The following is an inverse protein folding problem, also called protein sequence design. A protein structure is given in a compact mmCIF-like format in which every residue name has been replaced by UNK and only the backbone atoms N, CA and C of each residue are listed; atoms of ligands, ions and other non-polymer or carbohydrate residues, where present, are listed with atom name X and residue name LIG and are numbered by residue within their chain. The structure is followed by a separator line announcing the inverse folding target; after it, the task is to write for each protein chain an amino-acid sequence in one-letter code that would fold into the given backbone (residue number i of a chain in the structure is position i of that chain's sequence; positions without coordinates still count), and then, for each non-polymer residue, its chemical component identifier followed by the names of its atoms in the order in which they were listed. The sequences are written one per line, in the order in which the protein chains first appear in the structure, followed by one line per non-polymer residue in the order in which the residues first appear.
data_IF_850111461705
#
_entry.id   IF_850111461705
#
_cell.length_a   1.000
_cell.length_b   1.000
_cell.length_c   1.000
_cell.angle_alpha   90.00
_cell.angle_beta   90.00
_cell.angle_gamma   90.00
#
_symmetry.space_group_name_H-M   'P 1'
#
loop_
_entity.id
_entity.type
_entity.pdbx_description
1 polymer ?
#
# COMPACT_ATOMS: atom_id res chain seq x y z
N UNK A 1 -14.61 14.71 3.26
CA UNK A 1 -14.87 13.51 4.33
C UNK A 1 -13.92 13.21 4.88
N UNK A 2 -12.76 13.31 5.05
CA UNK A 2 -11.45 13.21 6.36
C UNK A 2 -11.84 13.74 7.85
N UNK A 3 -12.46 15.61 7.22
CA UNK A 3 -12.90 15.98 8.74
C UNK A 3 -13.97 15.33 9.63
N UNK A 4 -14.55 15.11 8.60
CA UNK A 4 -16.10 14.30 8.99
C UNK A 4 -15.47 12.96 10.17
N UNK A 5 -14.84 12.31 9.36
CA UNK A 5 -14.27 11.11 10.22
C UNK A 5 -13.67 11.44 11.60
N UNK A 6 -12.73 12.45 11.32
CA UNK A 6 -11.74 12.91 12.88
C UNK A 6 -12.77 13.77 13.56
N UNK A 7 -13.65 14.34 12.97
CA UNK A 7 -14.95 15.21 13.89
C UNK A 7 -15.54 13.94 14.52
N UNK A 8 -16.02 12.70 14.24
CA UNK A 8 -16.90 12.12 14.90
C UNK A 8 -16.34 11.47 15.73
N UNK A 9 -14.90 10.42 15.17
CA UNK A 9 -14.26 9.83 16.23
C UNK A 9 -13.98 10.60 17.19
N UNK A 10 -13.44 11.96 17.28
CA UNK A 10 -12.83 13.05 17.92
C UNK A 10 -14.74 13.04 19.46
N UNK A 11 -15.26 13.39 18.50
CA UNK A 11 -16.57 13.35 19.68
C UNK A 11 -16.73 11.99 19.95
N UNK A 12 -16.78 11.16 20.02
CA UNK A 12 -17.16 9.72 20.60
C UNK A 12 -15.85 9.45 21.33
N UNK A 13 -14.55 9.53 21.24
CA UNK A 13 -13.91 9.28 22.00
C UNK A 13 -13.83 10.65 23.54
N UNK A 14 -14.27 11.46 23.26
CA UNK A 14 -14.35 12.45 24.37
C UNK A 14 -15.97 12.15 24.93
N UNK A 15 -16.38 12.06 24.17
CA UNK A 15 -18.01 11.99 24.86
C UNK A 15 -18.29 10.33 25.65
N UNK A 16 -18.13 9.69 25.01
CA UNK A 16 -18.14 7.86 25.00
C UNK A 16 -16.94 7.10 26.03
N UNK A 17 -16.08 7.88 25.84
CA UNK A 17 -14.92 7.19 26.42
C UNK A 17 -14.43 7.91 27.76
N UNK A 18 -13.59 9.21 27.66
CA UNK A 18 -13.05 10.36 27.94
C UNK A 18 -14.02 10.91 29.75
N UNK A 19 -15.05 11.24 28.80
CA UNK A 19 -16.22 12.27 29.51
C UNK A 19 -16.73 10.73 31.05
N UNK A 20 -16.90 9.67 30.67
CA UNK A 20 -17.12 8.88 31.57
C UNK A 20 -16.16 8.33 32.64
N UNK A 21 -15.30 8.41 32.90
CA UNK A 21 -13.97 8.48 33.69
C UNK A 21 -14.13 9.22 35.16
N UNK A 22 -13.62 8.17 36.19
CA UNK A 22 -13.88 9.11 37.28
C UNK A 22 -12.29 9.73 37.24
N UNK A 23 -12.37 10.81 36.53
CA UNK A 23 -10.93 11.67 36.62
C UNK A 23 -11.34 12.72 36.82
N UNK A 24 -10.07 13.63 37.74
CA UNK A 24 -10.53 14.88 38.26
C UNK A 24 -10.42 15.81 36.37
N UNK A 25 -11.04 16.74 36.85
CA UNK A 25 -11.56 17.97 35.05
C UNK A 25 -10.25 17.93 34.26
N UNK A 26 -8.80 18.47 35.17
CA UNK A 26 -7.68 18.98 34.90
C UNK A 26 -7.34 17.51 33.96
N UNK A 27 -7.17 16.63 34.37
CA UNK A 27 -6.73 15.55 33.72
C UNK A 27 -8.01 14.81 32.67
N UNK A 28 -8.84 15.07 32.83
CA UNK A 28 -10.24 14.87 31.47
C UNK A 28 -9.62 15.38 30.40
N UNK A 29 -9.49 16.57 31.01
CA UNK A 29 -8.70 18.01 29.68
C UNK A 29 -7.82 18.43 29.04
N UNK A 30 -6.51 17.59 29.93
CA UNK A 30 -5.42 17.11 29.15
C UNK A 30 -5.60 16.00 28.36
N UNK A 31 -6.14 15.16 28.54
CA UNK A 31 -6.60 13.76 28.07
C UNK A 31 -6.86 14.15 26.31
N UNK A 32 -8.36 14.58 26.62
CA UNK A 32 -8.43 15.28 25.14
C UNK A 32 -8.07 16.07 24.56
N UNK A 33 -7.27 16.99 24.71
CA UNK A 33 -5.84 17.78 24.92
C UNK A 33 -5.41 16.84 23.69
N UNK A 34 -4.58 15.54 24.61
CA UNK A 34 -3.82 14.38 23.56
C UNK A 34 -4.54 13.82 22.49
N UNK A 35 -5.85 13.61 22.58
CA UNK A 35 -6.13 12.68 21.74
C UNK A 35 -6.74 13.94 20.48
N UNK A 36 -7.11 15.05 20.61
CA UNK A 36 -7.22 15.78 19.68
C UNK A 36 -6.14 16.35 18.88
N UNK A 37 -4.95 16.38 19.66
CA UNK A 37 -3.72 16.74 18.72
C UNK A 37 -2.98 15.71 18.14
N UNK A 38 -3.20 14.36 18.71
CA UNK A 38 -3.44 13.47 17.99
C UNK A 38 -3.86 12.91 16.39
N UNK A 39 -5.06 13.22 16.82
CA UNK A 39 -6.22 13.33 15.51
C UNK A 39 -5.91 14.08 14.55
N UNK A 40 -4.99 15.36 14.76
CA UNK A 40 -4.50 16.54 13.21
C UNK A 40 -3.28 15.99 13.13
N UNK A 41 -2.98 14.76 13.21
CA UNK A 41 -1.70 14.16 12.50
C UNK A 41 -1.73 14.18 10.78
N UNK A 42 -2.81 14.20 10.24
CA UNK A 42 -2.75 14.60 8.96
C UNK A 42 -2.54 16.29 8.13
N UNK A 43 -3.13 17.49 9.34
CA UNK A 43 -2.62 18.49 9.11
C UNK A 43 -1.45 18.66 9.49
N UNK A 44 -0.51 18.35 10.86
CA UNK A 44 0.76 18.38 11.16
C UNK A 44 1.71 17.71 9.97
N UNK A 45 1.61 17.08 9.05
CA UNK A 45 2.27 16.87 7.83
C UNK A 45 2.14 17.63 6.77
N UNK A 46 0.52 17.86 6.44
CA UNK A 46 0.63 19.63 5.77
C UNK A 46 1.62 20.34 5.73
N UNK A 47 1.32 20.90 7.08
CA UNK A 47 2.22 21.84 7.75
C UNK A 47 3.87 22.00 7.74
N UNK A 48 4.45 20.35 7.41
CA UNK A 48 5.61 20.31 7.46
C UNK A 48 6.22 20.05 6.14
N UNK A 49 5.24 19.73 5.08
CA UNK A 49 5.54 19.71 3.66
C UNK A 49 4.79 20.18 2.68
N UNK A 50 3.68 20.83 2.99
CA UNK A 50 2.68 20.99 2.25
C UNK A 50 1.78 19.67 1.72
N UNK A 51 2.29 18.58 2.43
CA UNK A 51 1.06 17.24 1.55
C UNK A 51 1.24 16.72 2.59
N UNK A 52 -0.30 15.84 2.70
CA UNK A 52 -0.84 15.14 4.20
C UNK A 52 0.19 13.47 3.84
N UNK A 53 1.00 13.44 2.94
CA UNK A 53 1.54 12.21 2.68
C UNK A 53 2.78 12.25 2.94
N UNK A 54 3.86 13.18 2.95
CA UNK A 54 5.13 13.55 3.52
C UNK A 54 5.44 14.22 4.53
N UNK A 55 5.31 13.40 5.72
CA UNK A 55 5.35 14.09 7.21
C UNK A 55 7.15 14.36 7.07
N UNK A 56 7.74 16.02 7.10
CA UNK A 56 9.00 16.06 7.42
C UNK A 56 9.41 15.57 8.60
N UNK A 57 8.29 15.68 9.91
CA UNK A 57 9.34 15.59 11.14
C UNK A 57 10.42 14.43 11.14
N UNK A 58 11.71 14.27 12.44
CA UNK A 58 12.61 13.40 12.72
C UNK A 58 10.95 12.06 12.79
N UNK A 59 11.73 11.02 12.51
CA UNK A 59 11.39 9.70 12.37
C UNK A 59 10.63 9.05 13.49
N UNK A 60 11.54 9.45 14.98
CA UNK A 60 10.54 8.54 16.00
C UNK A 60 9.39 9.63 16.20
N UNK A 61 8.99 10.88 15.88
CA UNK A 61 7.98 11.45 15.82
C UNK A 61 6.47 11.19 14.74
N UNK A 62 7.15 10.64 13.84
CA UNK A 62 6.55 10.27 12.96
C UNK A 62 5.89 8.54 13.20
N UNK A 63 6.66 7.87 13.94
CA UNK A 63 6.23 6.88 14.01
C UNK A 63 5.31 6.65 15.43
N UNK A 64 5.66 8.29 16.17
CA UNK A 64 5.07 8.19 17.94
C UNK A 64 3.68 8.80 16.88
N UNK A 65 3.36 9.66 16.59
CA UNK A 65 2.23 10.10 15.50
C UNK A 65 1.26 9.13 15.41
N UNK A 66 1.85 7.70 14.42
CA UNK A 66 0.98 7.04 13.54
C UNK A 66 0.62 5.74 14.69
N UNK A 67 1.77 5.75 15.82
CA UNK A 67 1.26 4.71 17.34
C UNK A 67 -0.34 5.88 17.55
N UNK A 68 0.25 7.16 18.03
CA UNK A 68 -1.19 7.48 19.08
C UNK A 68 -2.69 7.63 18.22
N UNK A 69 -1.85 8.40 16.40
CA UNK A 69 -3.60 8.15 15.84
C UNK A 69 -3.84 6.91 15.30
N UNK A 70 -3.56 5.61 15.40
CA UNK A 70 -4.15 4.50 15.59
C UNK A 70 -4.70 3.75 16.46
N UNK A 71 -3.68 4.13 17.62
CA UNK A 71 -4.47 3.65 19.02
C UNK A 71 -5.69 3.92 19.18
N UNK A 72 -5.85 5.71 18.90
CA UNK A 72 -7.34 6.20 18.87
C UNK A 72 -8.47 5.69 17.81
N UNK A 73 -7.57 5.69 16.53
CA UNK A 73 -8.69 4.69 15.71
C UNK A 73 -9.29 3.80 16.30
N UNK A 74 -8.27 2.70 16.56
CA UNK A 74 -8.60 1.04 17.42
C UNK A 74 -9.99 1.64 18.14
N UNK A 75 -8.95 2.44 19.19
CA UNK A 75 -10.21 2.15 20.47
C UNK A 75 -11.45 3.06 20.36
N UNK A 76 -11.78 3.74 19.09
CA UNK A 76 -12.80 4.11 18.57
C UNK A 76 -13.67 3.06 18.33
N UNK A 77 -13.47 2.27 17.38
CA UNK A 77 -13.72 0.94 17.12
C UNK A 77 -14.17 0.01 18.50
N UNK A 78 -13.30 -0.26 19.08
CA UNK A 78 -13.65 -0.79 20.32
C UNK A 78 -15.00 -0.61 21.40
N UNK A 79 -14.66 1.12 21.06
CA UNK A 79 -15.88 1.76 22.30
C UNK A 79 -17.02 1.81 21.35
N UNK A 80 -17.13 1.37 20.24
CA UNK A 80 -18.56 1.19 19.12
C UNK A 80 -19.03 -0.40 19.73
N UNK A 81 -17.72 -1.15 19.31
CA UNK A 81 -18.21 -2.52 20.12
C UNK A 81 -18.86 -2.43 21.92
N UNK A 82 -18.19 -1.85 22.69
CA UNK A 82 -18.90 -1.44 23.57
C UNK A 82 -20.25 -1.25 23.97
N UNK A 83 -20.59 0.43 23.11
CA UNK A 83 -20.98 1.26 23.24
C UNK A 83 -22.73 -0.10 22.84
N UNK A 84 -22.26 -0.76 21.12
CA UNK A 84 -23.51 -2.24 20.93
C UNK A 84 -23.77 -2.84 22.33
N UNK A 85 -22.97 -3.74 22.82
CA UNK A 85 -22.74 -4.44 24.14
C UNK A 85 -23.82 -3.94 25.22
N UNK A 86 -23.30 -2.76 25.62
CA UNK A 86 -23.95 -2.14 27.02
C UNK A 86 -25.48 -1.45 26.35
N UNK A 87 -25.96 -1.50 25.13
CA UNK A 87 -27.30 -1.44 24.31
C UNK A 87 -27.95 -2.70 24.81
N UNK A 88 -27.12 -3.95 24.05
CA UNK A 88 -27.94 -5.41 24.09
C UNK A 88 -28.23 -5.64 25.12
N UNK A 89 -27.49 -5.30 26.58
CA UNK A 89 -27.40 -5.42 27.99
C UNK A 89 -28.66 -4.68 28.40
N UNK A 90 -28.75 -3.37 28.29
CA UNK A 90 -29.69 -2.21 28.46
C UNK A 90 -31.33 -3.44 28.38
N UNK A 91 -31.29 -3.72 27.07
CA UNK A 91 -32.22 -4.46 26.15
C UNK A 91 -33.28 -5.32 26.99
N UNK A 92 -31.71 -6.69 27.50
CA UNK A 92 -32.27 -7.58 28.19
C UNK A 92 -32.68 -7.69 29.54
N UNK A 93 -31.84 -6.38 30.55
CA UNK A 93 -32.16 -5.95 31.75
C UNK A 93 -33.03 -5.28 31.74
N UNK A 94 -33.55 -4.44 30.89
CA UNK A 94 -34.67 -3.26 31.44
C UNK A 94 -34.23 -2.38 31.73
N UNK A 95 -32.78 -2.15 31.70
CA UNK A 95 -32.35 -0.55 32.62
C UNK A 95 -30.84 -0.18 32.23
N UNK A 96 -30.31 0.77 32.38
CA UNK A 96 -29.17 1.84 31.55
C UNK A 96 -28.11 0.69 32.52
N UNK A 97 -27.07 -0.11 31.58
CA UNK A 97 -26.15 -0.39 31.81
C UNK A 97 -24.93 -0.01 32.21
N UNK A 98 -23.73 0.20 32.75
CA UNK A 98 -23.19 1.58 32.33
C UNK A 98 -21.28 0.22 32.39
N UNK A 99 -20.45 0.56 31.80
CA UNK A 99 -19.11 0.08 31.33
C UNK A 99 -18.33 0.67 32.90
N UNK A 100 -17.71 -0.57 33.56
CA UNK A 100 -16.95 0.06 34.87
C UNK A 100 -15.24 1.20 34.42
N UNK A 101 -14.83 1.50 34.73
CA UNK A 101 -13.55 2.05 34.29
C UNK A 101 -12.50 1.01 33.68
N UNK A 102 -12.45 -0.11 34.59
CA UNK A 102 -11.07 -1.13 34.87
C UNK A 102 -11.97 -1.75 32.80
N UNK A 103 -12.91 -1.54 32.23
CA UNK A 103 -12.94 -2.05 31.12
C UNK A 103 -12.68 -0.84 30.00
N UNK A 104 -12.74 0.15 30.21
CA UNK A 104 -12.33 1.32 29.63
C UNK A 104 -10.65 1.24 29.28
N UNK A 105 -10.17 1.02 30.21
CA UNK A 105 -8.76 0.94 30.57
C UNK A 105 -7.95 -0.27 29.64
N UNK A 106 -8.56 -1.28 29.97
CA UNK A 106 -8.32 -2.96 29.16
C UNK A 106 -8.73 -2.33 27.63
N UNK A 107 -9.30 -2.17 27.55
CA UNK A 107 -9.71 -1.63 26.07
C UNK A 107 -8.67 -0.35 25.21
N UNK A 108 -8.68 0.57 26.05
CA UNK A 108 -7.37 1.81 25.64
C UNK A 108 -6.19 0.87 25.83
N UNK A 109 -5.71 0.09 26.25
CA UNK A 109 -4.58 -0.72 26.64
C UNK A 109 -4.54 -1.45 25.65
N UNK A 110 -5.64 -2.41 24.92
CA UNK A 110 -5.56 -3.41 24.06
C UNK A 110 -5.34 -2.32 22.71
N UNK A 111 -6.04 -1.14 22.53
CA UNK A 111 -5.83 -0.40 21.08
C UNK A 111 -4.43 -0.16 21.34
N UNK A 112 -3.78 0.69 22.30
CA UNK A 112 -2.11 0.98 22.24
C UNK A 112 -1.10 -0.07 21.97
N UNK A 113 -1.27 -1.42 22.23
CA UNK A 113 -0.94 -2.74 21.88
C UNK A 113 -0.70 -2.74 20.50
N UNK A 114 -2.00 -2.98 20.28
CA UNK A 114 -2.36 -3.32 18.57
C UNK A 114 -1.96 -2.22 18.07
N UNK A 115 -1.78 -0.97 18.29
CA UNK A 115 -1.38 -0.66 17.09
C UNK A 115 0.22 -0.19 17.09
N UNK A 116 0.56 -0.24 18.57
CA UNK A 116 2.05 -0.45 18.35
C UNK A 116 2.38 -1.91 17.70
N UNK A 117 2.21 -2.69 17.75
CA UNK A 117 2.35 -4.15 17.00
C UNK A 117 1.81 -3.96 15.42
N UNK A 118 0.76 -3.11 15.36
CA UNK A 118 0.72 -2.77 13.56
C UNK A 118 1.68 -1.60 13.16
N UNK A 119 1.86 -1.06 13.61
CA UNK A 119 3.17 0.02 13.73
C UNK A 119 4.51 -0.57 13.50
N UNK A 120 4.39 -1.77 14.31
CA UNK A 120 5.78 -2.29 14.10
C UNK A 120 5.68 -3.07 12.81
N UNK A 121 4.74 -3.53 12.24
CA UNK A 121 4.50 -4.62 11.20
C UNK A 121 4.82 -3.64 9.95
N UNK A 122 4.11 -2.48 9.85
CA UNK A 122 4.01 -1.75 9.18
C UNK A 122 5.80 -0.95 8.52
N UNK A 123 6.20 -0.96 10.08
CA UNK A 123 7.71 -0.59 9.19
C UNK A 123 8.75 -1.98 9.04
N UNK A 124 8.58 -2.58 9.00
CA UNK A 124 9.70 -3.86 9.23
C UNK A 124 10.14 -4.45 8.01
N UNK A 125 11.43 -5.18 7.64
CA UNK A 125 11.57 -5.38 6.18
C UNK A 125 10.65 -6.31 5.99
N UNK A 126 10.12 -6.47 4.87
CA UNK A 126 8.93 -7.20 4.02
C UNK A 126 9.12 -8.38 4.01
N UNK A 127 8.56 -9.60 4.53
CA UNK A 127 8.86 -11.29 4.46
C UNK A 127 8.90 -11.51 2.92
N UNK A 128 9.59 -12.24 2.92
CA UNK A 128 9.23 -12.87 1.05
C UNK A 128 7.53 -13.82 1.42
N UNK A 129 7.01 -13.31 -0.46
CA UNK A 129 5.77 -13.97 -0.05
C UNK A 129 6.08 -14.67 -1.90
N UNK A 130 5.99 -15.76 -2.12
CA UNK A 130 6.07 -16.62 -2.98
C UNK A 130 5.00 -17.23 -3.43
N UNK A 131 4.82 -16.72 -4.78
CA UNK A 131 3.08 -16.86 -5.49
C UNK A 131 3.71 -17.50 -7.09
N UNK A 132 3.06 -19.16 -7.25
CA UNK A 132 3.22 -19.35 -8.54
C UNK A 132 2.02 -19.02 -9.48
N UNK A 133 1.86 -18.71 -10.78
CA UNK A 133 0.89 -18.67 -11.93
C UNK A 133 1.31 -19.12 -12.66
N UNK A 134 0.23 -19.59 -13.22
CA UNK A 134 -0.10 -20.40 -14.55
C UNK A 134 -0.62 -19.84 -15.06
N UNK A 135 -0.01 -19.77 -16.87
CA UNK A 135 -0.26 -18.66 -18.34
C UNK A 135 -0.57 -19.67 -19.03
N UNK A 136 -1.62 -19.98 -19.66
CA UNK A 136 -2.13 -20.84 -20.84
C UNK A 136 -1.12 -20.12 -22.02
N UNK A 137 -0.42 -20.81 -22.88
CA UNK A 137 0.37 -20.88 -23.88
C UNK A 137 1.63 -19.91 -23.35
N UNK A 138 2.26 -20.24 -22.24
CA UNK A 138 3.50 -19.75 -22.08
C UNK A 138 4.48 -20.62 -22.11
N UNK A 139 5.43 -19.45 -22.97
CA UNK A 139 6.55 -21.21 -23.74
C UNK A 139 7.52 -21.26 -23.14
N UNK A 140 7.68 -22.40 -23.26
CA UNK A 140 8.66 -23.75 -22.34
C UNK A 140 9.86 -23.14 -21.53
N UNK A 141 10.53 -22.23 -22.53
CA UNK A 141 11.77 -21.35 -22.27
C UNK A 141 11.24 -19.99 -21.12
N UNK A 142 10.58 -19.89 -20.53
CA UNK A 142 9.96 -19.27 -19.38
C UNK A 142 9.06 -19.61 -18.06
N UNK A 143 8.96 -21.30 -18.62
CA UNK A 143 8.45 -21.86 -17.48
C UNK A 143 9.52 -21.98 -15.91
N UNK A 144 9.13 -21.61 -15.05
CA UNK A 144 9.99 -21.36 -13.91
C UNK A 144 10.56 -19.90 -13.84
N UNK A 145 10.40 -19.18 -14.95
CA UNK A 145 10.70 -17.23 -14.64
C UNK A 145 10.45 -16.79 -13.79
N UNK A 146 11.21 -16.20 -13.12
CA UNK A 146 10.84 -15.46 -11.94
C UNK A 146 10.58 -13.96 -11.91
N UNK A 147 9.70 -13.51 -11.33
CA UNK A 147 9.50 -11.67 -11.15
C UNK A 147 9.17 -11.45 -9.61
N UNK A 148 9.95 -10.35 -9.11
CA UNK A 148 9.67 -9.95 -7.94
C UNK A 148 9.08 -8.75 -8.07
N UNK A 149 8.27 -8.77 -7.63
CA UNK A 149 7.34 -7.63 -7.75
C UNK A 149 7.84 -6.74 -6.45
N UNK A 150 8.44 -4.92 -6.50
CA UNK A 150 8.13 -4.46 -5.56
C UNK A 150 6.74 -3.34 -6.20
N UNK A 151 6.70 -2.40 -4.81
CA UNK A 151 5.39 -1.54 -5.02
C UNK A 151 5.47 -1.06 -3.81
N UNK A 152 5.08 0.45 -3.65
CA UNK A 152 4.06 1.11 -2.46
C UNK A 152 5.28 1.32 -1.38
N UNK A 153 6.40 1.32 -1.89
CA UNK A 153 7.57 1.61 -0.94
C UNK A 153 7.74 2.98 -0.50
N UNK A 154 7.37 4.25 -0.82
CA UNK A 154 6.65 5.20 0.15
C UNK A 154 8.28 6.17 0.74
N UNK A 155 8.83 5.82 0.14
CA UNK A 155 10.79 5.98 0.80
C UNK A 155 10.43 7.48 0.76
N UNK A 156 10.47 7.68 2.53
CA UNK A 156 10.41 8.76 2.97
C UNK A 156 10.92 9.01 4.68
N UNK A 157 10.87 9.57 5.52
CA UNK A 157 10.96 10.31 6.73
C UNK A 157 11.17 8.28 7.69
N UNK A 158 9.68 7.94 7.06
CA UNK A 158 9.71 6.51 8.19
C UNK A 158 10.57 5.44 7.16
N UNK A 159 10.55 5.68 6.04
CA UNK A 159 11.16 4.64 5.18
C UNK A 159 12.60 5.20 4.30
N UNK A 160 13.52 5.26 5.75
CA UNK A 160 14.84 6.04 5.03
C UNK A 160 15.98 5.48 4.41
N UNK A 161 16.86 6.01 3.88
CA UNK A 161 18.30 5.51 3.02
C UNK A 161 18.27 3.35 3.65
N UNK A 162 18.22 3.49 5.29
CA UNK A 162 18.51 2.21 5.89
C UNK A 162 17.86 0.79 5.34
N UNK A 163 16.62 1.73 5.40
CA UNK A 163 15.50 0.83 5.31
C UNK A 163 15.25 0.42 4.04
N UNK A 164 15.33 1.61 2.74
CA UNK A 164 15.66 0.88 1.19
C UNK A 164 16.81 -0.12 1.21
N UNK A 165 17.62 0.52 1.71
CA UNK A 165 19.02 -0.22 1.70
C UNK A 165 18.94 -2.09 1.73
N UNK A 166 18.70 -2.24 3.23
CA UNK A 166 17.94 -3.76 3.49
C UNK A 166 17.09 -4.20 2.57
N UNK A 167 16.05 -3.39 2.21
CA UNK A 167 15.08 -3.97 1.08
C UNK A 167 15.82 -4.83 -0.11
N UNK A 168 16.56 -3.26 -0.76
CA UNK A 168 17.31 -4.04 -2.01
C UNK A 168 18.22 -5.40 -1.13
N UNK A 169 19.26 -5.44 -0.43
CA UNK A 169 19.64 -6.29 -0.17
C UNK A 169 19.10 -7.74 -0.03
N UNK A 170 18.06 -7.47 0.56
CA UNK A 170 16.65 -9.04 0.29
C UNK A 170 16.59 -9.24 -0.99
N UNK A 171 16.30 -8.47 -1.67
CA UNK A 171 15.73 -8.57 -3.45
C UNK A 171 16.85 -9.14 -3.72
N UNK A 172 17.83 -8.79 -3.86
CA UNK A 172 19.29 -9.56 -4.75
C UNK A 172 19.28 -10.49 -4.45
N UNK A 173 19.39 -10.86 -3.10
CA UNK A 173 19.82 -12.20 -2.34
C UNK A 173 18.53 -13.28 -2.97
N UNK A 174 17.73 -12.60 -3.63
CA UNK A 174 16.44 -13.98 -4.21
C UNK A 174 16.58 -14.43 -5.47
N UNK A 175 17.69 -13.76 -5.98
CA UNK A 175 18.40 -13.81 -7.71
C UNK A 175 17.18 -13.93 -8.67
N UNK A 176 16.46 -13.57 -8.67
CA UNK A 176 15.37 -13.51 -9.37
C UNK A 176 15.96 -12.76 -11.33
N UNK A 177 14.83 -13.73 -12.22
CA UNK A 177 15.05 -13.10 -13.60
C UNK A 177 14.89 -11.50 -13.81
N UNK A 178 13.83 -10.77 -13.10
CA UNK A 178 13.12 -9.50 -13.41
C UNK A 178 12.85 -9.00 -11.96
N UNK A 179 12.95 -7.61 -12.14
CA UNK A 179 12.22 -7.20 -11.07
C UNK A 179 11.48 -5.95 -11.70
N UNK A 180 9.80 -5.92 -10.99
CA UNK A 180 9.12 -4.98 -11.76
C UNK A 180 8.57 -4.35 -10.11
N UNK A 181 8.66 -2.77 -10.57
CA UNK A 181 8.25 -1.97 -9.90
C UNK A 181 7.06 -1.31 -9.86
N UNK A 182 5.89 -1.60 -9.26
CA UNK A 182 4.40 -1.13 -9.79
C UNK A 182 3.97 0.23 -9.07
N UNK A 183 4.86 1.38 -9.08
CA UNK A 183 4.67 2.33 -8.68
C UNK A 183 4.66 2.77 -7.07
N UNK A 184 4.57 4.05 -6.63
CA UNK A 184 4.59 4.70 -5.34
C UNK A 184 5.63 4.01 -4.84
N UNK A 185 6.78 4.79 -5.35
CA UNK A 185 8.01 4.31 -4.69
C UNK A 185 8.73 5.71 -3.41
N UNK A 186 7.68 6.49 -3.90
CA UNK A 186 8.38 7.47 -3.22
C UNK A 186 6.96 8.79 -1.63
N UNK A 187 7.97 9.33 -1.05
CA UNK A 187 6.38 10.30 -0.82
C UNK A 187 7.43 11.41 -0.65
N UNK A 188 7.52 12.71 -1.29
CA UNK A 188 8.12 13.84 -1.05
C UNK A 188 8.48 14.22 -2.59
N UNK A 189 9.54 15.52 -2.73
CA UNK A 189 10.21 15.89 -3.86
C UNK A 189 11.60 15.43 -3.66
N UNK A 190 12.06 14.90 -5.38
CA UNK A 190 13.04 14.87 -5.49
C UNK A 190 14.62 15.07 -4.29
N UNK A 191 14.37 16.78 -4.23
CA UNK A 191 15.12 16.98 -3.41
C UNK A 191 15.46 16.81 -1.99
N UNK A 192 14.25 16.03 -1.56
CA UNK A 192 13.92 15.86 0.02
C UNK A 192 14.18 13.97 0.36
N UNK A 193 13.76 13.58 -0.80
CA UNK A 193 13.93 11.87 -0.82
C UNK A 193 15.12 11.71 -1.66
N UNK A 194 16.21 11.81 -2.76
CA UNK A 194 17.05 11.98 -3.28
C UNK A 194 17.64 11.16 -2.66
N UNK A 195 18.71 10.95 -1.44
CA UNK A 195 19.37 10.18 -0.82
C UNK A 195 18.90 8.92 -0.13
N UNK A 196 17.17 9.01 0.30
CA UNK A 196 16.60 7.92 1.16
C UNK A 196 16.71 6.54 -0.10
N UNK A 197 16.18 7.61 -1.53
CA UNK A 197 15.77 6.20 -2.48
C UNK A 197 17.17 6.02 -3.40
N UNK A 198 19.02 6.63 -3.41
CA UNK A 198 19.35 6.29 -3.77
C UNK A 198 20.14 4.65 -4.02
N UNK A 199 19.78 3.75 -2.95
CA UNK A 199 20.13 2.68 -2.52
C UNK A 199 19.34 1.38 -3.37
N UNK A 200 18.67 2.26 -4.42
CA UNK A 200 17.58 1.24 -5.14
C UNK A 200 18.16 1.28 -6.55
N UNK A 201 19.46 2.02 -6.55
CA UNK A 201 20.46 1.90 -8.17
C UNK A 201 21.08 0.53 -8.07
N UNK A 202 21.35 -0.06 -6.65
CA UNK A 202 22.16 -1.17 -5.98
C UNK A 202 20.84 -2.67 -6.57
N UNK A 203 19.99 -2.20 -7.18
CA UNK A 203 18.76 -3.50 -7.48
C UNK A 203 19.30 -3.79 -8.77
N UNK A 204 19.58 -5.23 -8.95
CA UNK A 204 19.79 -6.13 -10.04
C UNK A 204 19.50 -7.42 -10.35
N UNK A 205 18.93 -7.44 -11.53
CA UNK A 205 18.36 -8.67 -12.07
C UNK A 205 18.59 -8.65 -13.46
N UNK A 206 18.33 -9.95 -13.87
CA UNK A 206 19.44 -10.46 -15.25
C UNK A 206 18.49 -9.97 -16.19
N UNK A 207 17.00 -9.97 -16.51
CA UNK A 207 16.47 -8.92 -17.43
C UNK A 207 16.03 -7.92 -16.88
N UNK A 208 16.86 -7.09 -16.08
CA UNK A 208 16.33 -5.66 -15.71
C UNK A 208 15.52 -5.29 -14.91
N UNK A 209 15.55 -3.79 -13.95
CA UNK A 209 14.50 -3.64 -13.23
C UNK A 209 13.91 -2.59 -13.43
N UNK A 210 12.35 -2.79 -13.89
CA UNK A 210 11.44 -2.08 -14.67
C UNK A 210 10.54 -1.26 -13.60
N UNK A 211 9.82 -0.28 -13.67
CA UNK A 211 9.50 0.82 -13.22
C UNK A 211 7.98 1.57 -14.02
N UNK A 212 7.00 1.62 -13.44
CA UNK A 212 5.95 2.89 -13.76
C UNK A 212 5.81 3.38 -11.98
N UNK A 213 4.87 4.54 -13.04
CA UNK A 213 4.33 5.34 -11.63
C UNK A 213 3.35 5.02 -10.78
N UNK A 214 3.14 5.21 -9.78
CA UNK A 214 1.69 5.31 -9.24
C UNK A 214 1.65 6.80 -9.15
N UNK A 215 -0.05 6.93 -8.40
CA UNK A 215 -0.60 8.37 -7.93
C UNK A 215 0.32 9.34 -7.94
N UNK A 216 1.57 8.91 -7.01
CA UNK A 216 2.61 9.92 -5.76
C UNK A 216 3.05 10.36 -6.64
N UNK A 217 3.46 9.32 -7.47
CA UNK A 217 4.89 10.56 -8.66
C UNK A 217 4.18 11.61 -9.00
N UNK A 218 2.74 11.78 -9.18
CA UNK A 218 2.01 12.91 -10.05
C UNK A 218 1.86 14.07 -8.62
N UNK A 219 2.17 13.46 -7.63
CA UNK A 219 1.87 14.08 -6.43
C UNK A 219 2.52 15.21 -6.20
N UNK A 220 3.71 14.64 -5.94
CA UNK A 220 5.05 15.00 -5.90
C UNK A 220 5.96 15.56 -6.96
N UNK A 221 5.75 15.13 -8.26
CA UNK A 221 6.63 16.10 -9.20
C UNK A 221 7.26 15.22 -10.12
N UNK A 222 6.50 14.72 -11.07
CA UNK A 222 6.40 13.21 -11.76
C UNK A 222 7.46 13.34 -13.03
N UNK A 223 7.68 14.26 -13.53
CA UNK A 223 8.87 14.58 -14.73
C UNK A 223 10.07 14.27 -13.89
N UNK A 224 10.45 15.15 -12.46
CA UNK A 224 11.40 14.86 -11.99
C UNK A 224 12.00 13.89 -10.86
N UNK A 225 10.73 13.35 -10.94
CA UNK A 225 11.16 11.77 -10.76
C UNK A 225 11.19 10.56 -11.48
N UNK A 226 10.71 10.74 -12.27
CA UNK A 226 10.63 9.70 -13.56
C UNK A 226 11.99 10.03 -14.43
N UNK A 227 12.67 11.28 -14.40
CA UNK A 227 13.65 11.23 -14.27
C UNK A 227 15.25 11.17 -13.76
N UNK A 228 14.73 11.22 -12.13
CA UNK A 228 15.57 10.51 -11.28
C UNK A 228 15.45 9.13 -11.10
N UNK A 229 14.38 8.33 -11.77
CA UNK A 229 14.46 6.85 -11.87
C UNK A 229 15.26 6.19 -12.98
N UNK A 230 15.63 7.11 -13.67
CA UNK A 230 16.33 6.53 -14.92
C UNK A 230 17.73 7.06 -14.59
N UNK A 231 18.19 8.14 -13.92
CA UNK A 231 19.54 8.33 -13.41
C UNK A 231 19.87 7.07 -12.39
N UNK A 232 18.98 6.39 -11.73
CA UNK A 232 19.21 5.26 -10.59
C UNK A 232 19.47 3.74 -11.52
N UNK A 233 18.83 3.56 -12.81
CA UNK A 233 19.07 2.68 -13.90
C UNK A 233 17.88 1.50 -13.96
N UNK A 234 16.77 2.40 -13.27
CA UNK A 234 15.43 2.14 -13.34
C UNK A 234 14.72 2.30 -14.45
N UNK A 235 14.70 0.91 -15.27
CA UNK A 235 13.63 1.38 -16.76
C UNK A 235 12.55 1.39 -17.02
N UNK A 236 12.24 2.86 -16.89
CA UNK A 236 10.64 3.26 -17.17
C UNK A 236 9.90 2.18 -18.21
N UNK A 237 8.52 2.07 -18.02
CA UNK A 237 7.74 1.14 -18.58
C UNK A 237 6.76 2.00 -18.53
N UNK A 238 6.60 3.08 -19.03
CA UNK A 238 5.68 4.24 -19.12
C UNK A 238 5.01 4.28 -20.23
N UNK A 239 3.75 3.41 -20.55
CA UNK A 239 2.81 3.68 -21.33
C UNK A 239 3.61 2.21 -22.93
N UNK A 240 4.40 1.82 -22.42
CA UNK A 240 4.69 1.08 -23.17
C UNK A 240 4.98 -0.45 -22.97
N UNK A 241 5.40 -1.75 -24.19
CA UNK A 241 6.17 -2.21 -23.37
C UNK A 241 7.48 -3.33 -23.98
N UNK A 242 7.86 -4.38 -23.37
CA UNK A 242 9.13 -4.79 -23.87
C UNK A 242 8.92 -6.19 -24.46
N UNK A 243 9.99 -6.96 -25.25
CA UNK A 243 9.35 -8.54 -25.30
C UNK A 243 11.11 -8.68 -24.98
N UNK A 244 10.62 -9.76 -23.85
CA UNK A 244 11.78 -10.80 -23.59
C UNK A 244 11.78 -11.88 -24.32
N UNK A 245 13.09 -12.22 -24.99
CA UNK A 245 12.99 -13.27 -25.86
C UNK A 245 14.08 -14.12 -25.24
N UNK A 246 13.50 -15.35 -25.34
CA UNK A 246 14.36 -16.95 -25.02
C UNK A 246 14.25 -17.87 -25.76
N UNK A 247 15.41 -18.00 -26.54
CA UNK A 247 15.08 -19.19 -27.74
C UNK A 247 14.28 -18.75 -29.24
N UNK A 248 13.16 -18.92 -29.08
CA UNK A 248 12.12 -18.83 -29.98
C UNK A 248 10.83 -18.41 -28.79
N UNK A 249 11.03 -18.84 -27.50
CA UNK A 249 9.85 -18.16 -26.72
C UNK A 249 9.99 -16.67 -26.54
N UNK A 250 8.99 -16.00 -26.63
CA UNK A 250 8.18 -14.41 -26.31
C UNK A 250 7.81 -14.16 -25.36
N UNK A 251 8.22 -13.73 -24.44
CA UNK A 251 7.13 -13.10 -22.90
C UNK A 251 6.80 -11.60 -23.24
N UNK A 252 5.74 -10.62 -23.31
CA UNK A 252 5.88 -8.96 -23.06
C UNK A 252 6.02 -8.52 -21.94
N UNK A 253 6.60 -7.75 -21.02
CA UNK A 253 6.01 -7.11 -20.01
C UNK A 253 5.84 -5.51 -20.20
N UNK A 254 4.75 -5.05 -20.11
CA UNK A 254 3.85 -4.16 -20.63
C UNK A 254 3.93 -3.18 -19.63
N UNK A 255 3.57 -2.01 -19.38
CA UNK A 255 3.28 -1.01 -18.14
C UNK A 255 3.07 -0.10 -19.17
N UNK A 256 1.59 0.48 -17.53
CA UNK A 256 1.02 1.43 -18.00
C UNK A 256 0.74 2.84 -17.10
N UNK A 257 0.75 4.34 -17.51
CA UNK A 257 1.03 5.30 -16.27
C UNK A 257 -0.41 5.31 -15.46
N UNK A 258 -0.04 5.82 -14.00
CA UNK A 258 -0.85 5.65 -13.39
C UNK A 258 -2.27 6.64 -13.85
N UNK A 259 -3.50 6.56 -13.68
CA UNK A 259 -5.00 7.06 -14.04
C UNK A 259 -4.71 8.44 -13.22
N UNK A 260 -4.13 9.11 -12.53
CA UNK A 260 -3.73 10.30 -11.91
C UNK A 260 -3.15 11.21 -12.78
N UNK A 261 -2.55 10.49 -14.11
CA UNK A 261 -2.37 11.00 -15.25
C UNK A 261 -2.81 12.27 -16.11
N UNK A 262 -3.81 11.55 -16.46
CA UNK A 262 -4.71 12.85 -17.10
C UNK A 262 -5.42 14.04 -16.26
N UNK A 263 -5.64 13.82 -14.89
CA UNK A 263 -5.95 14.90 -14.29
C UNK A 263 -5.04 16.13 -13.68
N UNK A 264 -3.37 15.37 -14.05
CA UNK A 264 -2.17 16.16 -13.86
C UNK A 264 -1.55 16.91 -15.23
N UNK A 265 -2.63 16.12 -16.45
CA UNK A 265 -2.30 17.02 -17.59
C UNK A 265 -1.00 16.32 -18.58
N UNK A 266 -0.56 14.58 -18.16
CA UNK A 266 0.22 14.01 -18.98
C UNK A 266 -0.08 12.96 -19.80
N UNK A 267 0.19 12.26 -20.40
CA UNK A 267 0.07 11.23 -21.33
C UNK A 267 -1.19 10.06 -21.16
N UNK A 268 -1.94 10.31 -21.52
CA UNK A 268 -3.46 9.29 -21.16
C UNK A 268 -2.74 8.04 -21.36
N UNK A 269 -3.63 7.23 -20.26
CA UNK A 269 -3.51 5.68 -20.33
C UNK A 269 -4.29 5.28 -21.58
N UNK A 270 -3.89 4.47 -22.55
CA UNK A 270 -4.01 3.60 -23.39
C UNK A 270 -3.72 2.58 -23.58
N UNK A 271 -4.41 1.27 -23.23
CA UNK A 271 -3.56 0.12 -22.74
C UNK A 271 -3.53 -0.71 -24.23
N UNK A 272 -4.92 -0.37 -25.05
CA UNK A 272 -4.71 -1.11 -26.60
C UNK A 272 -3.67 -0.57 -27.08
N UNK A 273 -2.93 0.99 -27.31
CA UNK A 273 -2.09 1.30 -28.13
C UNK A 273 -1.01 0.98 -27.71
N UNK A 274 -0.70 0.22 -26.20
CA UNK A 274 0.79 -0.12 -25.55
C UNK A 274 0.88 -1.66 -26.08
N UNK A 275 -0.18 -1.92 -26.25
CA UNK A 275 0.18 -3.41 -27.00
C UNK A 275 0.13 -3.17 -28.29
N UNK A 276 -0.36 -2.10 -28.71
CA UNK A 276 0.46 -2.10 -30.17
C UNK A 276 1.47 -2.90 -31.07
N UNK A 277 1.44 -3.63 -31.97
CA UNK A 277 3.15 -4.23 -32.23
C UNK A 277 3.44 -5.19 -31.32
N UNK A 278 3.09 -5.05 -30.40
CA UNK A 278 3.15 -6.43 -29.51
C UNK A 278 2.81 -8.58 -30.00
N UNK A 279 4.07 -9.03 -30.24
CA UNK A 279 3.50 -10.07 -30.61
C UNK A 279 2.87 -11.08 -30.49
N UNK A 280 2.15 -11.66 -31.73
CA UNK A 280 0.94 -12.47 -31.92
C UNK A 280 1.28 -13.06 -30.81
N UNK A 281 0.05 -13.89 -29.85
CA UNK A 281 0.15 -15.15 -29.21
C UNK A 281 1.67 -15.37 -28.13
N UNK A 282 2.43 -14.05 -27.61
CA UNK A 282 3.06 -14.14 -26.56
C UNK A 282 2.48 -13.85 -25.41
N UNK A 283 2.43 -14.01 -24.46
CA UNK A 283 1.58 -13.77 -23.31
C UNK A 283 2.14 -12.54 -22.76
N UNK A 284 0.65 -11.76 -21.65
CA UNK A 284 1.15 -10.34 -21.57
C UNK A 284 1.69 -10.10 -20.36
N UNK A 285 2.25 -9.60 -19.21
CA UNK A 285 2.63 -9.25 -18.08
C UNK A 285 2.41 -7.87 -18.07
N UNK A 286 1.21 -7.28 -17.53
CA UNK A 286 0.55 -6.37 -17.03
C UNK A 286 1.45 -5.46 -15.99
N UNK A 287 2.23 -4.50 -16.01
CA UNK A 287 2.40 -3.65 -14.25
C UNK A 287 1.35 -2.77 -14.95
N UNK A 288 0.68 -1.89 -13.48
CA UNK A 288 -1.00 -1.18 -13.69
C UNK A 288 -0.65 -0.71 -12.28
N UNK A 289 -0.38 0.09 -11.80
CA UNK A 289 -0.40 0.37 -10.25
C UNK A 289 -1.86 0.06 -9.47
N UNK A 290 -2.65 0.65 -10.51
CA UNK A 290 -4.35 0.48 -9.63
C UNK A 290 -5.24 -1.07 -10.01
N UNK A 291 -5.64 -1.72 -9.25
CA UNK A 291 -6.20 -3.08 -10.02
C UNK A 291 -7.74 -2.45 -10.33
N UNK A 292 -8.15 -1.45 -10.86
CA UNK A 292 -9.56 -1.03 -10.42
C UNK A 292 -9.77 -1.51 -12.16
N UNK A 293 -8.45 -1.09 -13.29
CA UNK A 293 -9.05 -1.33 -14.73
C UNK A 293 -8.57 -2.74 -15.09
N UNK A 294 -8.58 -3.59 -14.23
CA UNK A 294 -8.24 -5.04 -14.59
C UNK A 294 -9.24 -5.46 -15.13
N UNK A 295 -10.50 -5.91 -15.47
CA UNK A 295 -11.48 -6.05 -16.25
C UNK A 295 -11.41 -5.66 -17.42
N UNK A 296 -10.57 -4.14 -18.20
CA UNK A 296 -10.37 -4.25 -19.14
C UNK A 296 -9.06 -4.92 -19.80
N UNK A 297 -8.31 -4.93 -18.86
CA UNK A 297 -6.90 -5.74 -19.48
C UNK A 297 -7.06 -6.83 -19.50
N UNK A 298 -7.78 -7.97 -18.85
CA UNK A 298 -8.32 -9.04 -19.18
C UNK A 298 -8.95 -8.81 -20.47
N UNK A 299 -9.98 -8.48 -20.83
CA UNK A 299 -10.39 -8.03 -22.58
C UNK A 299 -9.16 -7.93 -23.07
N UNK A 300 -8.48 -7.67 -22.84
CA UNK A 300 -7.38 -6.93 -23.79
C UNK A 300 -6.50 -8.15 -24.12
N UNK A 301 -6.37 -9.35 -23.71
CA UNK A 301 -5.74 -10.49 -23.57
C UNK A 301 -4.25 -10.55 -23.16
N UNK A 302 -4.27 -9.53 -21.80
CA UNK A 302 -3.47 -9.75 -20.95
C UNK A 302 -3.22 -10.90 -19.76
N UNK A 303 -2.50 -11.67 -19.60
CA UNK A 303 -2.33 -12.93 -19.26
C UNK A 303 -2.50 -13.22 -17.46
N UNK A 304 -1.07 -12.39 -16.98
CA UNK A 304 -1.09 -11.39 -15.55
C UNK A 304 -1.08 -9.50 -15.66
N UNK A 305 -1.82 -9.54 -14.82
CA UNK A 305 -1.63 -7.91 -13.95
C UNK A 305 -1.07 -8.15 -12.42
N UNK A 306 0.18 -7.26 -12.46
CA UNK A 306 0.68 -6.98 -11.17
C UNK A 306 0.27 -5.22 -10.72
N UNK A 307 -0.58 -5.31 -9.81
CA UNK A 307 -1.05 -4.29 -9.35
C UNK A 307 -0.32 -3.79 -7.60
N UNK A 308 -0.96 -2.79 -7.16
CA UNK A 308 -0.33 -2.37 -5.77
C UNK A 308 -1.38 -1.62 -5.44
N UNK A 309 -0.93 -0.05 -5.00
CA UNK A 309 -2.04 0.93 -4.73
C UNK A 309 -2.85 0.39 -3.33
N UNK A 310 -3.46 -0.55 -3.10
CA UNK A 310 -4.67 -0.45 -1.75
C UNK A 310 -3.82 -1.24 -0.31
N UNK A 311 -2.13 -1.52 -0.90
CA UNK A 311 -2.18 -1.91 0.83
C UNK A 311 -2.37 -3.10 1.06
N UNK A 312 -3.59 -3.86 1.03
CA UNK A 312 -3.71 -4.73 0.97
C UNK A 312 -4.90 -4.26 2.11
N UNK A 313 -5.67 -3.34 1.98
CA UNK A 313 -6.36 -2.36 3.03
C UNK A 313 -5.98 -1.94 4.53
N UNK A 314 -4.56 -2.20 4.89
CA UNK A 314 -4.17 -2.01 6.38
C UNK A 314 -4.61 -3.02 6.96
N UNK A 315 -5.59 -3.14 7.59
CA UNK A 315 -6.14 -3.62 8.53
C UNK A 315 -7.07 -4.82 8.10
N UNK A 316 -7.41 -5.85 8.29
CA UNK A 316 -8.21 -6.98 8.27
C UNK A 316 -9.50 -7.15 8.85
N UNK A 317 -10.95 -7.07 7.79
CA UNK A 317 -11.81 -6.57 8.32
C UNK A 317 -12.39 -5.15 7.44
N UNK A 318 -11.13 -3.94 7.77
CA UNK A 318 -11.70 -2.44 7.28
C UNK A 318 -11.06 -2.75 5.60
N UNK A 319 -10.59 -3.68 4.99
CA UNK A 319 -10.02 -4.00 3.40
C UNK A 319 -11.24 -3.81 2.79
N UNK A 320 -12.36 -4.33 3.28
CA UNK A 320 -13.72 -4.43 2.50
C UNK A 320 -14.53 -3.08 2.41
N UNK A 321 -13.86 -1.80 2.89
CA UNK A 321 -14.30 -0.85 3.04
C UNK A 321 -13.72 -0.29 2.03
N UNK A 322 -12.63 -0.45 1.28
CA UNK A 322 -11.35 -0.17 0.58
C UNK A 322 -11.89 -0.74 -1.20
N UNK A 323 -12.53 -2.42 -0.51
CA UNK A 323 -13.25 -2.90 -2.06
C UNK A 323 -13.46 -2.38 -3.20
N UNK A 324 -14.96 -1.22 -2.41
CA UNK A 324 -15.42 -0.29 -3.64
C UNK A 324 -14.75 0.69 -4.52
N UNK A 325 -13.45 1.16 -3.81
CA UNK A 325 -12.81 2.30 -4.33
C UNK A 325 -12.28 1.33 -4.91
N UNK A 326 -11.32 0.13 -4.75
CA UNK A 326 -10.60 -0.43 -6.11
C UNK A 326 -11.55 -1.94 -7.09
N UNK A 327 -12.61 -1.40 -7.46
CA UNK A 327 -13.59 -2.66 -7.89
C UNK A 327 -13.82 -4.00 -7.45
N UNK A 328 -13.78 -4.18 -6.25
CA UNK A 328 -14.08 -5.29 -5.59
C UNK A 328 -12.45 -5.63 -5.38
N UNK A 329 -11.26 -5.44 -5.78
CA UNK A 329 -10.03 -5.97 -5.54
C UNK A 329 -8.83 -5.13 -4.87
N UNK A 330 -8.72 -5.84 -3.27
CA UNK A 330 -7.92 -5.56 -2.22
C UNK A 330 -6.44 -6.13 -2.27
N UNK A 331 -6.65 -7.32 -2.29
CA UNK A 331 -5.03 -8.06 -1.83
C UNK A 331 -5.04 -9.48 -2.48
N UNK A 332 -4.25 -9.48 -2.62
CA UNK A 332 -3.70 -11.40 -3.28
C UNK A 332 -4.00 -11.49 -4.74
N UNK A 333 -4.29 -13.06 -4.73
CA UNK A 333 -4.61 -13.04 -6.00
C UNK A 333 -6.00 -13.02 -6.69
N UNK A 334 -6.43 -13.01 -7.69
CA UNK A 334 -7.78 -12.96 -8.61
C UNK A 334 -7.99 -13.43 -9.60
N UNK A 335 -9.04 -13.99 -9.86
CA UNK A 335 -8.80 -14.47 -11.40
C UNK A 335 -10.10 -13.74 -11.82
N UNK A 336 -9.72 -12.63 -13.10
CA UNK A 336 -10.45 -11.80 -13.88
C UNK A 336 -10.63 -12.27 -15.49
N UNK A 337 -11.44 -12.93 -16.05
CA UNK A 337 -11.82 -13.60 -16.88
C UNK A 337 -10.62 -14.39 -17.47
N UNK A 338 -9.73 -15.13 -16.36
CA UNK A 338 -9.30 -15.86 -17.02
C UNK A 338 -7.18 -15.45 -17.41
N UNK A 339 -7.50 -14.21 -16.93
CA UNK A 339 -6.42 -13.47 -16.59
C UNK A 339 -6.18 -13.30 -15.07
N UNK A 340 -4.90 -13.64 -14.57
CA UNK A 340 -4.61 -13.80 -13.06
C UNK A 340 -4.64 -12.14 -12.90
N UNK A 341 -5.18 -12.16 -12.15
CA UNK A 341 -4.67 -10.42 -11.28
C UNK A 341 -4.10 -10.58 -9.84
N UNK A 342 -2.69 -10.22 -9.48
CA UNK A 342 -2.22 -10.10 -7.86
C UNK A 342 -2.14 -8.58 -7.54
N UNK A 343 -2.57 -8.22 -6.71
CA UNK A 343 -2.52 -7.05 -6.27
C UNK A 343 -1.94 -7.49 -4.84
N UNK A 344 -0.71 -6.88 -4.64
CA UNK A 344 0.24 -6.30 -3.66
C UNK A 344 -0.18 -5.93 -2.47
N UNK A 345 0.50 -6.14 -1.25
CA UNK A 345 -0.50 -5.49 -0.04
C UNK A 345 0.47 -4.66 0.13
N UNK A 346 1.80 -4.11 -0.69
CA UNK A 346 2.81 -3.18 -0.46
C UNK A 346 3.95 -3.85 -0.16
N UNK A 347 5.08 -2.85 -0.41
CA UNK A 347 6.69 -3.72 -0.17
C UNK A 347 6.47 -2.56 1.52
N UNK A 348 6.11 -1.28 1.42
CA UNK A 348 5.78 -0.27 2.15
C UNK A 348 4.39 -0.21 2.32
N UNK A 349 4.03 0.79 2.58
CA UNK A 349 3.14 1.55 2.91
C UNK A 349 3.21 3.34 3.21
N UNK A 350 2.44 4.38 2.80
CA UNK A 350 2.17 5.53 2.83
C UNK A 350 2.62 6.24 4.51
N UNK A 351 3.28 7.05 4.75
CA UNK A 351 3.41 6.96 6.51
C UNK A 351 2.26 8.19 6.95
N UNK A 352 1.22 8.32 6.35
CA UNK A 352 -0.03 9.10 6.97
C UNK A 352 -1.48 7.94 7.96
N UNK A 353 -0.89 6.37 7.37
CA UNK A 353 -1.91 5.99 8.42
C UNK A 353 -0.99 5.09 8.23
N UNK A 354 0.61 4.67 9.09
CA UNK A 354 1.22 3.10 8.87
C UNK A 354 1.28 2.31 9.95
N UNK A 355 0.03 2.02 10.13
CA UNK A 355 -0.41 0.91 10.30
C UNK A 355 -0.84 -0.75 9.80
N UNK A 356 -0.68 -1.66 10.11
CA UNK A 356 -0.69 -3.03 9.21
C UNK A 356 -1.10 -4.00 10.79
N UNK A 357 -2.59 -5.01 10.45
CA UNK A 357 -2.82 -6.14 11.77
C UNK A 357 -3.46 -6.60 10.38
N UNK A 358 -3.44 -8.21 10.27
CA UNK A 358 -3.35 -9.01 9.57
C UNK A 358 -2.96 -8.92 7.97
N UNK A 359 -2.54 -7.76 7.58
CA UNK A 359 -2.48 -7.42 6.22
C UNK A 359 -0.86 -7.53 6.40
N UNK A 360 0.20 -8.37 6.21
CA UNK A 360 1.58 -7.52 6.04
C UNK A 360 1.63 -7.30 4.70
N UNK A 361 2.94 -6.22 4.65
CA UNK A 361 3.68 -5.95 3.74
C UNK A 361 4.43 -6.93 2.98
N UNK A 362 4.66 -7.13 2.05
CA UNK A 362 5.16 -7.97 0.92
C UNK A 362 6.63 -7.56 0.03
N UNK A 363 7.49 -8.72 0.13
CA UNK A 363 8.09 -8.65 -1.42
C UNK A 363 7.83 -10.50 -2.39
N UNK A 364 7.12 -10.10 -3.33
CA UNK A 364 6.04 -11.44 -3.89
C UNK A 364 7.06 -11.44 -4.84
N UNK A 365 8.03 -12.75 -5.06
CA UNK A 365 8.21 -13.46 -5.81
C UNK A 365 6.99 -13.87 -7.05
N UNK A 366 7.16 -13.96 -8.22
CA UNK A 366 5.92 -14.59 -8.82
C UNK A 366 7.19 -15.11 -9.51
N UNK A 367 6.29 -17.02 -9.31
CA UNK A 367 6.60 -17.23 -10.17
C UNK A 367 6.16 -17.91 -11.47
N UNK A 368 6.67 -17.82 -12.91
CA UNK A 368 5.56 -18.34 -14.20
C UNK A 368 5.39 -19.95 -14.06
N UNK A 369 3.76 -20.40 -14.45
CA UNK A 369 3.87 -21.89 -14.77
C UNK A 369 3.59 -21.96 -16.38
N UNK A 370 3.67 -22.80 -16.98
CA UNK A 370 3.13 -23.44 -18.27
C UNK A 370 1.55 -23.58 -17.77
N UNK A 371 0.33 -23.36 -17.97
CA UNK A 371 -0.71 -23.75 -18.27
C UNK A 371 -0.80 -24.64 -18.97
N UNK A 372 -1.58 -26.19 -18.64
CA UNK A 372 -1.94 -26.59 -19.88
C UNK A 372 -3.27 -26.55 -20.00
N UNK A 373 -3.89 -26.57 -21.78
CA UNK A 373 -4.98 -26.20 -21.84
C UNK A 373 -5.77 -27.63 -21.23
N UNK A 374 -7.23 -26.53 -20.07
CA UNK A 374 -8.50 -27.22 -19.74
C UNK A 374 -9.22 -28.34 -20.59
#
# INVERSE_FOLDING_TARGET
MPQLIFGLTSLLILARFIWPLDWPLPAKIVAALLVLVALQFHRWNRLSSGSEFSPEFPRPVVVLFNWAFGAIMLLALLQLALDAGLLVAALVHGGIVGAPDGVRYALAALAATAAAIGVHQAMRIPPLKDVEVGIRGLPRQFDGYTILQLTDLHISRLFPAPWARAVVARANKLGVDLIAITGDLIDGTVDARRKDIEPLRDLVAADGVYVISGNHEYIFGYDGWMAHYAALGLRSLENRHVVLERGDGRLVIAGITDRASRRRGHPVRDLAAVLDGAPKGAPVILLDHQPSDARNAARLGVALQLSGHTHGGLILGIDRLAARANAGFVSGRYDVDGMTLYVNNGTALWPGFALRLGRPSELTRITLRAAGDA
#
